data_IF_977990498762
#
_entry.id   IF_977990498762
#
_cell.length_a   1.000
_cell.length_b   1.000
_cell.length_c   1.000
_cell.angle_alpha   90.00
_cell.angle_beta   90.00
_cell.angle_gamma   90.00
#
_symmetry.space_group_name_H-M   'P 1'
#
loop_
_entity.id
_entity.type
_entity.pdbx_description
1 polymer ?
#
# COMPACT_ATOMS: atom_id res chain seq x y z
N UNK A 1 -12.88 -15.30 22.70
CA UNK A 1 -12.76 -14.55 21.79
C UNK A 1 -12.81 -13.59 22.78
N UNK A 2 -11.70 -12.42 23.10
CA UNK A 2 -11.65 -11.19 23.86
C UNK A 2 -11.89 -10.36 23.18
N UNK A 3 -13.39 -9.90 22.97
CA UNK A 3 -14.24 -9.48 22.07
C UNK A 3 -13.88 -7.84 22.27
N UNK A 4 -12.72 -7.29 21.56
CA UNK A 4 -12.49 -6.00 21.19
C UNK A 4 -11.00 -5.19 21.47
N UNK A 5 -10.76 -4.14 20.95
CA UNK A 5 -9.28 -3.22 21.07
C UNK A 5 -8.72 -4.00 22.15
N UNK A 6 -7.60 -3.97 22.44
CA UNK A 6 -6.52 -3.76 23.43
C UNK A 6 -6.70 -2.99 23.81
N UNK A 7 -5.77 -3.05 25.65
CA UNK A 7 -5.55 -1.45 26.42
C UNK A 7 -4.47 -0.53 25.42
N UNK A 8 -4.57 0.44 25.49
CA UNK A 8 -3.49 1.39 24.74
C UNK A 8 -3.08 1.16 23.20
N UNK A 9 -4.36 1.25 22.33
CA UNK A 9 -4.01 0.66 21.03
C UNK A 9 -3.33 2.28 20.75
N UNK A 10 -2.83 2.05 19.41
CA UNK A 10 -1.73 3.07 18.87
C UNK A 10 -3.06 3.90 17.48
N UNK A 11 -3.24 5.07 17.59
CA UNK A 11 -3.72 5.88 16.59
C UNK A 11 -3.22 5.97 14.81
N UNK A 12 -3.79 5.67 13.96
CA UNK A 12 -3.04 5.81 12.65
C UNK A 12 -4.04 7.20 12.20
N UNK A 13 -4.13 8.53 12.10
CA UNK A 13 -4.62 9.06 11.51
C UNK A 13 -4.53 9.26 10.08
N UNK A 14 -6.17 8.82 9.36
CA UNK A 14 -6.65 9.09 8.04
C UNK A 14 -7.12 10.35 7.69
N UNK A 15 -6.98 10.34 6.30
CA UNK A 15 -7.49 11.91 5.54
C UNK A 15 -8.61 11.47 5.88
N UNK A 16 -9.60 12.88 6.04
CA UNK A 16 -10.73 12.43 6.11
C UNK A 16 -12.09 12.40 4.78
N UNK A 17 -11.23 12.64 3.93
CA UNK A 17 -11.68 11.97 2.66
C UNK A 17 -11.93 10.71 2.56
N UNK A 18 -10.57 9.44 3.07
CA UNK A 18 -10.99 7.96 3.25
C UNK A 18 -12.38 7.10 3.30
N UNK A 19 -12.68 8.26 4.84
CA UNK A 19 -13.81 7.84 5.04
C UNK A 19 -15.29 8.08 4.98
N UNK A 20 -15.02 9.28 3.84
CA UNK A 20 -16.30 9.82 3.46
C UNK A 20 -16.86 9.63 2.32
N UNK A 21 -16.05 10.57 1.02
CA UNK A 21 -16.23 10.19 -0.38
C UNK A 21 -15.63 9.09 -1.01
N UNK A 22 -14.46 8.78 -0.72
CA UNK A 22 -13.71 7.62 -0.94
C UNK A 22 -14.12 6.65 -0.76
N UNK A 23 -14.88 6.13 0.35
CA UNK A 23 -15.11 5.06 1.04
C UNK A 23 -16.55 4.95 0.45
N UNK A 24 -17.42 5.49 -0.81
CA UNK A 24 -18.31 5.24 -1.74
C UNK A 24 -17.99 4.97 -2.78
N UNK A 25 -16.74 5.23 -3.25
CA UNK A 25 -15.87 5.27 -4.48
C UNK A 25 -15.16 3.95 -4.80
N UNK A 26 -14.65 3.28 -3.29
CA UNK A 26 -13.59 2.10 -3.59
C UNK A 26 -14.46 1.02 -3.42
N UNK A 27 -14.75 0.30 -4.55
CA UNK A 27 -15.24 -0.78 -4.69
C UNK A 27 -14.41 -2.24 -4.82
N UNK A 28 -13.38 -2.22 -3.69
CA UNK A 28 -12.83 -3.99 -3.21
C UNK A 28 -12.12 -3.34 -1.98
N UNK A 29 -12.42 -4.81 -1.51
CA UNK A 29 -12.15 -5.01 0.01
C UNK A 29 -10.50 -5.03 0.39
N UNK A 30 -9.76 -5.45 -1.05
CA UNK A 30 -8.38 -5.57 -1.18
C UNK A 30 -7.93 -4.32 -1.41
N UNK A 31 -8.41 -3.26 -2.34
CA UNK A 31 -8.13 -2.05 -2.17
C UNK A 31 -7.99 -1.00 -0.75
N UNK A 32 -9.31 -1.44 -0.14
CA UNK A 32 -9.64 -0.62 0.81
C UNK A 32 -8.18 -0.95 2.14
N UNK A 33 -7.97 -2.62 2.13
CA UNK A 33 -6.91 -3.09 3.18
C UNK A 33 -5.51 -2.30 2.75
N UNK A 34 -5.46 -2.50 1.26
CA UNK A 34 -4.17 -1.89 0.58
C UNK A 34 -3.32 -0.73 1.00
N UNK A 35 -4.42 0.34 1.20
CA UNK A 35 -4.75 1.75 1.22
C UNK A 35 -4.31 2.27 2.50
N UNK A 36 -5.16 1.10 3.63
CA UNK A 36 -4.81 1.81 5.11
C UNK A 36 -3.64 0.89 5.36
N UNK A 37 -2.96 0.17 5.05
CA UNK A 37 -1.77 -0.54 5.61
C UNK A 37 -0.89 0.38 5.10
N UNK A 38 -0.93 1.00 3.47
CA UNK A 38 0.20 2.29 3.17
C UNK A 38 0.45 3.41 3.99
N UNK A 39 -0.93 3.85 4.50
CA UNK A 39 -1.62 4.92 5.41
C UNK A 39 -0.76 4.54 6.37
N UNK A 40 -0.82 3.77 6.96
CA UNK A 40 0.15 2.97 8.78
C UNK A 40 1.64 2.79 8.17
N UNK A 41 2.17 2.48 6.93
CA UNK A 41 3.07 2.28 6.92
C UNK A 41 3.97 4.10 7.10
N UNK A 42 3.23 4.22 6.06
CA UNK A 42 3.58 5.77 5.99
C UNK A 42 3.86 6.69 7.27
N UNK A 43 2.54 6.73 8.22
CA UNK A 43 2.28 7.41 9.50
C UNK A 43 3.70 7.10 10.39
N UNK A 44 4.00 5.75 10.41
CA UNK A 44 5.59 5.44 11.27
C UNK A 44 6.59 5.51 10.14
N UNK A 45 6.81 6.09 9.33
CA UNK A 45 8.37 6.44 9.04
C UNK A 45 8.16 7.95 9.44
N UNK A 46 9.26 8.74 10.17
CA UNK A 46 10.17 9.89 10.51
C UNK A 46 10.40 10.65 9.06
N UNK A 47 10.67 10.42 8.38
CA UNK A 47 11.20 11.12 7.05
C UNK A 47 9.79 12.16 6.25
N UNK A 48 10.20 13.26 5.39
CA UNK A 48 9.26 13.51 4.42
C UNK A 48 9.87 14.41 3.73
N UNK A 49 9.20 13.52 2.50
CA UNK A 49 8.11 13.36 2.23
C UNK A 49 8.55 11.34 2.61
N UNK A 50 7.40 11.24 3.17
CA UNK A 50 7.65 9.60 3.67
C UNK A 50 7.04 9.04 1.84
N UNK A 51 7.60 7.26 1.93
CA UNK A 51 7.13 6.69 0.80
C UNK A 51 7.70 4.99 1.26
N UNK A 52 6.95 3.94 0.21
CA UNK A 52 7.10 2.96 0.64
C UNK A 52 7.12 2.08 -1.08
N UNK A 53 8.07 1.39 -0.92
CA UNK A 53 8.69 0.89 -2.45
C UNK A 53 7.41 -0.60 -2.03
N UNK A 54 6.97 -0.96 -3.59
CA UNK A 54 6.59 -2.25 -3.92
C UNK A 54 6.98 -3.22 -3.22
N UNK A 55 8.51 -3.62 -3.32
CA UNK A 55 9.21 -4.61 -2.66
C UNK A 55 8.72 -5.26 -0.72
N UNK A 56 8.36 -3.77 -0.46
CA UNK A 56 8.37 -3.59 1.14
C UNK A 56 6.86 -4.48 1.20
N UNK A 57 5.65 -3.93 0.16
CA UNK A 57 4.46 -4.76 0.57
C UNK A 57 4.47 -5.80 0.33
N UNK A 58 5.06 -6.35 -0.95
CA UNK A 58 5.13 -7.65 -1.03
C UNK A 58 6.02 -8.76 -0.02
N UNK A 59 6.74 -8.03 0.97
CA UNK A 59 7.44 -8.25 1.22
C UNK A 59 7.13 -8.60 3.38
N UNK A 60 5.74 -7.84 3.31
CA UNK A 60 4.77 -7.99 4.66
C UNK A 60 4.50 -9.20 4.92
N UNK A 61 4.40 -9.89 5.78
CA UNK A 61 3.51 -11.00 6.32
C UNK A 61 2.18 -10.47 6.55
N UNK A 62 1.90 -9.29 7.24
CA UNK A 62 0.77 -8.64 7.10
C UNK A 62 -0.41 -7.87 5.83
N UNK A 63 0.64 -7.80 4.90
CA UNK A 63 -0.63 -7.69 3.68
C UNK A 63 -0.85 -9.03 2.92
N UNK A 64 0.26 -10.07 2.98
CA UNK A 64 0.20 -11.54 2.53
C UNK A 64 -1.20 -12.15 3.27
N UNK A 65 -0.94 -11.82 4.75
CA UNK A 65 -2.16 -12.47 5.11
C UNK A 65 -3.62 -11.61 5.21
N UNK A 66 -3.90 -10.17 4.92
CA UNK A 66 -5.36 -9.79 5.10
C UNK A 66 -5.56 -9.71 3.70
N UNK A 67 -4.51 -10.33 2.45
CA UNK A 67 -5.34 -10.65 1.46
C UNK A 67 -5.20 -11.84 0.86
N UNK A 68 -5.11 -12.70 1.91
CA UNK A 68 -4.76 -14.09 1.34
C UNK A 68 -3.97 -14.96 0.53
N UNK A 69 -2.84 -13.88 0.34
CA UNK A 69 -1.87 -14.27 -1.03
C UNK A 69 -0.56 -14.88 -0.65
N UNK A 70 0.05 -14.65 -2.08
CA UNK A 70 1.53 -15.47 -1.85
C UNK A 70 2.24 -15.51 -2.94
N UNK A 71 3.80 -14.84 -3.06
CA UNK A 71 3.96 -14.97 -4.30
C UNK A 71 3.56 -13.84 -5.42
N UNK A 72 3.61 -14.36 -7.20
CA UNK A 72 3.04 -13.74 -7.75
C UNK A 72 1.55 -13.17 -7.62
N UNK A 73 1.00 -14.43 -7.29
CA UNK A 73 -0.92 -13.55 -6.85
C UNK A 73 -0.68 -12.21 -5.95
N UNK A 74 0.11 -12.64 -4.90
CA UNK A 74 0.35 -11.32 -3.85
C UNK A 74 0.66 -10.08 -4.78
N UNK A 75 1.63 -10.39 -5.38
CA UNK A 75 2.17 -9.04 -6.16
C UNK A 75 0.98 -8.55 -7.14
N UNK A 76 0.23 -9.67 -8.10
CA UNK A 76 -0.57 -9.10 -8.83
C UNK A 76 -1.95 -8.50 -7.96
N UNK A 77 -2.06 -8.91 -6.85
CA UNK A 77 -3.09 -8.61 -6.31
C UNK A 77 -2.75 -7.05 -5.47
N UNK A 78 -1.54 -6.48 -4.97
CA UNK A 78 -1.06 -5.90 -4.17
C UNK A 78 -1.04 -4.59 -5.51
N UNK A 79 -0.54 -4.43 -6.68
CA UNK A 79 -0.23 -3.51 -7.94
C UNK A 79 -1.98 -2.98 -8.49
N UNK A 80 -2.74 -4.17 -8.48
CA UNK A 80 -3.95 -3.97 -8.65
C UNK A 80 -4.73 -2.84 -7.98
N UNK A 81 -4.65 -3.34 -6.61
CA UNK A 81 -4.76 -2.28 -5.59
C UNK A 81 -4.22 -0.76 -5.62
N UNK A 82 -3.18 -1.05 -6.07
CA UNK A 82 -1.90 0.63 -5.59
C UNK A 82 -2.78 1.06 -6.66
N UNK A 83 -2.90 0.49 -8.15
CA UNK A 83 -3.11 1.16 -9.50
C UNK A 83 -4.38 1.96 -9.21
N UNK A 84 -5.58 0.88 -8.90
CA UNK A 84 -6.88 1.24 -8.35
C UNK A 84 -7.17 2.74 -7.11
N UNK A 85 -6.63 2.44 -6.12
CA UNK A 85 -6.02 3.54 -5.11
C UNK A 85 -5.01 4.94 -5.70
N UNK A 86 -4.59 4.84 -7.11
CA UNK A 86 -3.82 5.88 -7.35
C UNK A 86 -4.72 6.74 -8.92
N UNK A 87 -5.94 5.59 -9.35
CA UNK A 87 -6.47 6.41 -10.25
C UNK A 87 -7.55 7.15 -9.70
N UNK A 88 -7.59 6.81 -8.14
CA UNK A 88 -9.14 7.59 -7.36
C UNK A 88 -8.23 8.61 -6.61
N UNK A 89 -6.82 8.85 -7.28
CA UNK A 89 -5.91 10.48 -6.16
C UNK A 89 -5.53 9.66 -4.68
N UNK A 90 -5.93 8.16 -4.19
CA UNK A 90 -5.74 8.31 -2.83
C UNK A 90 -4.07 8.13 -2.81
N UNK A 91 -3.61 7.59 -3.41
CA UNK A 91 -2.05 7.41 -4.04
C UNK A 91 -1.45 8.07 -4.79
N UNK A 92 0.08 8.44 -4.55
CA UNK A 92 0.78 8.54 -5.66
C UNK A 92 1.99 7.29 -6.14
N UNK A 93 2.22 7.05 -7.60
CA UNK A 93 2.73 6.02 -7.68
C UNK A 93 4.15 6.91 -8.12
N UNK A 94 5.42 6.65 -8.03
CA UNK A 94 6.38 7.24 -8.48
C UNK A 94 6.93 5.86 -9.59
N UNK A 95 7.24 6.10 -10.81
CA UNK A 95 8.16 5.21 -11.67
C UNK A 95 9.59 5.80 -11.47
N UNK A 96 10.35 4.70 -11.28
CA UNK A 96 11.76 5.61 -11.23
C UNK A 96 12.05 5.58 -12.50
N UNK A 97 12.60 6.91 -13.38
CA UNK A 97 13.40 6.52 -14.75
C UNK A 97 13.93 5.13 -14.98
N UNK A 98 13.37 4.74 -16.16
CA UNK A 98 14.27 3.95 -16.87
C UNK A 98 15.98 4.34 -17.19
N UNK A 99 16.22 3.84 -16.28
CA UNK A 99 17.86 3.88 -16.87
C UNK A 99 18.47 3.32 -18.01
N UNK A 100 18.42 4.08 -19.48
CA UNK A 100 19.16 3.87 -20.26
C UNK A 100 20.63 3.56 -20.85
N UNK A 101 20.73 2.51 -19.68
CA UNK A 101 22.40 2.80 -19.58
C UNK A 101 22.86 1.17 -19.29
N UNK A 102 22.28 0.28 -19.73
CA UNK A 102 22.78 -1.47 -19.39
C UNK A 102 22.66 -1.97 -21.19
N UNK A 103 22.66 -1.23 -22.10
CA UNK A 103 23.55 -1.40 -23.31
C UNK A 103 25.16 -2.13 -22.65
N UNK A 104 25.06 -3.48 -22.62
CA UNK A 104 26.61 -4.01 -22.52
C UNK A 104 27.49 -3.86 -23.49
N UNK A 105 28.28 -3.32 -23.53
CA UNK A 105 29.53 -3.30 -24.19
C UNK A 105 30.39 -4.60 -23.37
N UNK A 106 30.81 -5.08 -24.28
CA UNK A 106 31.57 -6.53 -23.34
C UNK A 106 31.91 -7.11 -24.73
N UNK A 107 33.26 -6.54 -25.15
CA UNK A 107 33.77 -7.41 -26.40
C UNK A 107 33.77 -8.67 -27.33
#
# INVERSE_FOLDING_TARGET
>A
MSGGFPRGVQFTPVPDPLLASLLEEIDSLDELKVVLRVIHALHRQRKVPSSIARDELYSDRTVASMLGASGDKLEAVVDAALEAASERGVLLIRVAPDNPGSSGDSS
#
